data_IF_654088821892
#
_entry.id   IF_654088821892
#
_cell.length_a   1.000
_cell.length_b   1.000
_cell.length_c   1.000
_cell.angle_alpha   90.00
_cell.angle_beta   90.00
_cell.angle_gamma   90.00
#
_symmetry.space_group_name_H-M   'P 1'
#
loop_
_entity.id
_entity.type
_entity.pdbx_description
1 polymer ?
#
# COMPACT_ATOMS: atom_id res chain seq x y z
N UNK A 1 45.31 -69.53 21.10
CA UNK A 1 44.02 -70.18 20.35
C UNK A 1 43.60 -68.42 19.67
N UNK A 2 44.02 -68.34 18.27
CA UNK A 2 43.26 -68.39 16.93
C UNK A 2 41.28 -68.59 17.66
N UNK A 3 41.36 -67.25 17.20
CA UNK A 3 40.29 -67.18 15.81
C UNK A 3 40.19 -66.12 15.05
N UNK A 4 39.91 -65.70 13.94
CA UNK A 4 39.38 -64.49 13.48
C UNK A 4 38.44 -65.01 12.12
N UNK A 5 36.99 -63.93 12.25
CA UNK A 5 36.99 -63.83 11.18
C UNK A 5 36.32 -62.39 10.91
N UNK A 6 36.81 -61.47 9.90
CA UNK A 6 36.34 -60.66 8.82
C UNK A 6 34.51 -60.73 9.19
N UNK A 7 33.85 -59.55 8.44
CA UNK A 7 33.93 -58.83 7.00
C UNK A 7 33.05 -57.72 6.71
N UNK A 8 33.27 -56.90 6.20
CA UNK A 8 32.64 -56.06 5.14
C UNK A 8 31.87 -54.52 6.45
N UNK A 9 31.40 -53.26 5.22
CA UNK A 9 31.95 -52.58 4.09
C UNK A 9 31.38 -51.26 4.26
N UNK A 10 32.07 -50.30 3.77
CA UNK A 10 31.03 -49.29 3.52
C UNK A 10 30.29 -48.43 4.06
N UNK A 11 30.31 -47.11 4.52
CA UNK A 11 30.02 -46.10 3.72
C UNK A 11 30.35 -44.64 4.37
N UNK A 12 31.07 -44.12 2.95
CA UNK A 12 30.73 -42.53 3.09
C UNK A 12 30.12 -41.99 2.97
N UNK A 13 29.32 -40.96 3.88
CA UNK A 13 28.11 -39.97 3.86
C UNK A 13 29.30 -38.99 3.91
N UNK A 14 29.32 -38.18 2.58
CA UNK A 14 28.81 -36.56 2.18
C UNK A 14 28.27 -35.90 3.41
N UNK A 15 29.13 -35.19 5.08
CA UNK A 15 28.18 -33.78 4.93
C UNK A 15 28.57 -32.66 4.85
N UNK A 16 27.96 -32.95 3.95
CA UNK A 16 27.36 -31.25 3.09
C UNK A 16 26.06 -31.03 2.74
N UNK A 17 25.24 -30.02 3.88
CA UNK A 17 24.03 -29.68 3.87
C UNK A 17 23.80 -28.99 5.34
N UNK A 18 24.08 -27.82 5.79
CA UNK A 18 23.75 -26.90 6.69
C UNK A 18 24.02 -25.71 6.69
N UNK A 19 23.54 -24.81 5.46
CA UNK A 19 23.62 -23.85 5.27
C UNK A 19 22.42 -22.58 4.76
N UNK A 20 21.38 -23.57 5.17
CA UNK A 20 19.93 -22.83 4.41
C UNK A 20 19.06 -22.23 5.68
N UNK A 21 19.80 -22.74 7.34
CA UNK A 21 19.07 -22.14 8.43
C UNK A 21 19.22 -20.71 9.15
N UNK A 22 20.45 -19.80 8.58
CA UNK A 22 20.75 -18.52 8.97
C UNK A 22 20.04 -17.59 8.76
N UNK A 23 19.50 -18.00 7.30
CA UNK A 23 18.61 -16.40 7.19
C UNK A 23 17.36 -15.96 7.65
N UNK A 24 16.45 -16.65 7.23
CA UNK A 24 14.95 -16.94 8.34
C UNK A 24 15.05 -16.47 9.71
N UNK A 25 16.38 -17.08 10.58
CA UNK A 25 16.21 -16.80 12.17
C UNK A 25 16.88 -15.48 12.21
N UNK A 26 17.79 -14.76 11.63
CA UNK A 26 18.76 -13.35 11.37
C UNK A 26 17.20 -12.37 10.96
N UNK A 27 16.08 -12.43 9.88
CA UNK A 27 15.41 -11.74 9.22
C UNK A 27 14.31 -11.84 10.32
N UNK A 28 13.54 -12.74 11.30
CA UNK A 28 12.62 -12.45 11.84
C UNK A 28 13.22 -11.81 13.34
N UNK A 29 14.96 -11.67 13.76
CA UNK A 29 15.22 -10.80 14.69
C UNK A 29 14.66 -9.61 14.60
N UNK A 30 15.87 -8.80 13.34
CA UNK A 30 15.65 -7.63 12.70
C UNK A 30 13.99 -6.93 12.71
N UNK A 31 12.93 -7.99 12.03
CA UNK A 31 11.58 -7.53 12.18
C UNK A 31 11.37 -7.20 13.60
N UNK A 32 11.19 -8.17 14.37
CA UNK A 32 10.69 -7.74 15.49
C UNK A 32 11.52 -6.87 16.24
N UNK A 33 12.80 -6.25 15.80
CA UNK A 33 12.95 -5.70 16.66
C UNK A 33 13.00 -3.89 15.95
N UNK A 34 13.03 -3.62 14.64
CA UNK A 34 12.03 -2.85 13.92
C UNK A 34 10.17 -2.82 14.50
N UNK A 35 9.88 -4.15 14.70
CA UNK A 35 8.40 -3.71 15.65
C UNK A 35 8.05 -3.05 16.68
N UNK A 36 8.91 -4.03 17.69
CA UNK A 36 9.66 -3.12 18.97
C UNK A 36 10.21 -1.43 18.98
N UNK A 37 10.89 -1.04 18.19
CA UNK A 37 10.80 0.24 18.17
C UNK A 37 9.91 0.87 17.77
N UNK A 38 9.31 0.68 16.69
CA UNK A 38 7.84 1.34 15.93
C UNK A 38 6.58 1.35 17.37
N UNK A 39 7.02 0.49 18.34
CA UNK A 39 5.58 0.36 19.06
C UNK A 39 5.85 1.14 20.15
N UNK A 40 7.27 1.61 20.53
CA UNK A 40 7.43 1.96 21.58
C UNK A 40 7.41 3.95 20.92
N UNK A 41 7.96 3.90 20.39
CA UNK A 41 7.75 5.03 19.25
C UNK A 41 6.04 5.77 19.36
N UNK A 42 5.45 4.23 18.58
CA UNK A 42 3.81 4.82 18.82
C UNK A 42 3.18 5.06 19.93
N UNK A 43 3.71 3.93 21.04
CA UNK A 43 2.88 4.53 22.35
C UNK A 43 3.71 6.13 23.52
N UNK A 44 4.88 6.32 22.60
CA UNK A 44 5.75 7.67 23.63
C UNK A 44 4.84 8.22 22.52
N UNK A 45 4.77 8.94 21.38
CA UNK A 45 4.71 9.95 20.61
C UNK A 45 3.42 8.99 19.56
N UNK A 46 2.25 8.95 19.57
CA UNK A 46 0.93 8.39 19.02
C UNK A 46 0.76 9.21 17.57
N UNK A 47 0.85 10.41 17.62
CA UNK A 47 0.19 11.63 16.45
C UNK A 47 1.32 11.37 15.81
N UNK A 48 2.65 12.09 16.09
CA UNK A 48 3.86 12.19 15.59
C UNK A 48 4.33 10.78 14.46
N UNK A 49 4.01 9.75 15.51
CA UNK A 49 4.34 8.36 14.79
C UNK A 49 3.41 8.07 13.55
N UNK A 50 2.07 8.09 13.80
CA UNK A 50 1.61 7.46 12.59
C UNK A 50 1.59 8.80 11.77
N UNK A 51 1.52 10.22 11.59
CA UNK A 51 1.82 11.40 11.05
C UNK A 51 3.24 11.09 10.25
N UNK A 52 4.19 10.80 10.81
CA UNK A 52 5.59 10.26 10.22
C UNK A 52 5.51 8.92 9.30
N UNK A 53 4.98 7.76 9.82
CA UNK A 53 4.51 6.56 9.10
C UNK A 53 3.95 6.91 7.71
N UNK A 54 3.17 7.23 8.03
CA UNK A 54 2.33 7.67 6.39
C UNK A 54 2.98 8.68 5.68
N UNK A 55 3.71 9.63 5.79
CA UNK A 55 4.28 10.40 5.15
C UNK A 55 5.43 9.62 4.25
N UNK A 56 6.30 8.60 5.31
CA UNK A 56 7.39 8.33 4.94
C UNK A 56 7.24 7.16 3.52
N UNK A 57 6.17 6.59 3.85
CA UNK A 57 5.76 5.54 3.03
C UNK A 57 4.78 5.94 2.26
N UNK A 58 3.87 7.09 1.61
CA UNK A 58 3.67 7.77 0.55
C UNK A 58 5.07 8.15 -0.22
N UNK A 59 5.73 8.73 0.13
CA UNK A 59 7.18 9.34 -0.46
C UNK A 59 7.30 7.99 -0.73
N UNK A 60 8.19 7.12 -0.50
CA UNK A 60 8.56 5.59 -1.25
C UNK A 60 7.93 5.48 -1.88
N UNK A 61 6.62 5.16 -2.04
CA UNK A 61 5.62 4.83 -2.81
C UNK A 61 5.77 5.91 -4.00
N UNK A 62 5.64 7.15 -3.93
CA UNK A 62 5.08 8.12 -4.91
C UNK A 62 6.36 7.63 -5.90
N UNK A 63 7.83 8.04 -5.28
CA UNK A 63 8.67 7.95 -5.94
C UNK A 63 8.99 6.45 -6.35
N UNK A 64 8.94 5.38 -6.41
CA UNK A 64 8.52 4.02 -6.81
C UNK A 64 7.71 4.37 -7.77
N UNK A 65 6.86 4.53 -8.11
CA UNK A 65 5.67 4.43 -9.20
C UNK A 65 5.92 5.44 -9.94
N UNK A 66 6.72 6.82 -9.71
CA UNK A 66 7.35 7.86 -10.69
C UNK A 66 8.20 7.35 -12.01
N UNK A 67 9.48 6.66 -10.92
CA UNK A 67 10.06 5.43 -11.42
C UNK A 67 9.70 4.31 -12.60
N UNK A 68 8.46 3.72 -11.92
CA UNK A 68 8.15 2.99 -13.14
C UNK A 68 7.34 3.31 -13.99
N UNK A 69 6.64 4.15 -13.61
CA UNK A 69 6.15 5.17 -14.81
C UNK A 69 7.48 5.55 -16.11
N UNK A 70 8.36 6.22 -15.90
CA UNK A 70 9.22 6.63 -16.78
C UNK A 70 9.70 5.48 -17.19
N UNK A 71 10.70 4.22 -16.15
CA UNK A 71 10.90 3.04 -17.33
C UNK A 71 9.72 2.36 -18.28
N UNK A 72 8.35 2.37 -17.90
CA UNK A 72 7.38 2.38 -19.00
C UNK A 72 7.46 2.99 -20.52
N UNK A 73 7.23 4.52 -19.94
CA UNK A 73 7.11 5.16 -20.63
C UNK A 73 8.67 4.97 -21.81
N UNK A 74 9.90 4.95 -21.05
CA UNK A 74 10.81 4.78 -21.67
C UNK A 74 11.13 3.36 -23.27
N UNK A 75 10.46 2.18 -22.26
CA UNK A 75 10.39 1.02 -23.16
C UNK A 75 9.35 1.16 -24.51
N UNK A 76 8.42 2.32 -24.48
CA UNK A 76 7.50 2.64 -25.43
C UNK A 76 7.59 3.61 -26.55
N UNK A 77 8.75 4.38 -26.03
CA UNK A 77 9.14 5.75 -27.07
C UNK A 77 9.77 5.05 -28.51
N UNK A 78 9.77 5.28 -29.28
CA UNK A 78 9.69 4.81 -30.58
C UNK A 78 10.58 5.35 -31.24
N UNK A 79 11.74 6.40 -30.86
CA UNK A 79 12.82 6.98 -31.34
C UNK A 79 13.97 6.72 -30.68
N UNK A 80 13.95 5.48 -29.40
CA UNK A 80 15.17 5.21 -28.64
C UNK A 80 15.98 5.81 -27.61
N UNK A 81 15.23 6.93 -27.93
CA UNK A 81 15.51 8.57 -26.73
C UNK A 81 14.68 8.17 -25.87
N UNK A 82 14.74 8.15 -24.62
CA UNK A 82 14.02 8.52 -23.72
C UNK A 82 14.77 9.52 -22.48
N UNK A 83 13.32 10.22 -22.16
CA UNK A 83 13.64 11.97 -21.86
C UNK A 83 14.79 10.99 -20.33
N UNK A 84 15.78 11.96 -19.94
CA UNK A 84 16.23 11.66 -18.20
C UNK A 84 15.10 11.90 -17.18
N UNK A 85 15.08 10.72 -16.55
CA UNK A 85 14.39 10.76 -15.34
C UNK A 85 14.26 11.98 -14.93
N UNK A 86 13.35 12.47 -14.62
CA UNK A 86 13.41 14.17 -13.67
C UNK A 86 11.80 13.83 -12.51
N UNK A 87 11.47 14.11 -11.44
CA UNK A 87 11.59 13.56 -10.28
C UNK A 87 10.30 14.93 -10.21
N UNK A 88 9.34 14.24 -10.37
CA UNK A 88 7.89 15.17 -9.94
C UNK A 88 7.97 15.43 -8.43
N UNK A 89 8.52 16.82 -8.42
CA UNK A 89 8.78 17.03 -6.77
C UNK A 89 7.50 17.53 -6.02
N UNK A 90 6.75 18.28 -7.10
CA UNK A 90 5.11 18.35 -6.54
C UNK A 90 4.32 17.45 -6.45
N UNK A 91 4.65 16.50 -7.15
CA UNK A 91 3.69 15.41 -6.97
C UNK A 91 4.21 15.05 -5.38
N UNK A 92 5.33 14.64 -5.37
CA UNK A 92 6.14 14.71 -4.23
C UNK A 92 5.66 15.16 -2.80
N UNK A 93 5.23 16.78 -3.32
CA UNK A 93 5.15 17.19 -1.79
C UNK A 93 3.55 16.68 -1.59
N UNK A 94 2.52 17.14 -2.49
CA UNK A 94 1.31 16.31 -2.51
C UNK A 94 1.04 15.15 -2.25
N UNK A 95 2.06 14.23 -2.24
CA UNK A 95 1.49 13.18 -1.65
C UNK A 95 1.88 13.11 -0.32
N UNK A 96 2.86 13.99 0.01
CA UNK A 96 3.63 13.46 1.67
C UNK A 96 2.73 14.82 2.50
N UNK A 97 2.20 15.83 1.70
CA UNK A 97 1.10 16.23 2.73
C UNK A 97 -0.28 15.86 2.98
N UNK A 98 -0.47 15.27 2.12
CA UNK A 98 -2.21 14.32 1.95
C UNK A 98 -1.47 13.29 3.40
N UNK A 99 -0.49 12.78 2.61
CA UNK A 99 -0.43 11.55 4.03
C UNK A 99 -0.23 12.03 5.38
N UNK A 100 0.55 13.52 5.48
CA UNK A 100 0.22 13.94 6.60
C UNK A 100 -0.97 14.58 7.28
N UNK A 101 -2.12 14.65 6.53
CA UNK A 101 -2.82 16.13 6.69
C UNK A 101 -4.22 14.76 7.41
N UNK A 102 -4.46 14.19 6.00
CA UNK A 102 -5.42 12.91 5.98
C UNK A 102 -5.10 11.37 6.32
N UNK A 103 -4.21 10.99 5.98
CA UNK A 103 -3.61 9.57 6.13
C UNK A 103 -3.19 9.81 7.26
N UNK A 104 -2.61 9.95 8.13
CA UNK A 104 -1.71 10.49 9.44
C UNK A 104 -2.29 10.61 10.23
N UNK A 105 -2.97 12.20 10.53
CA UNK A 105 -3.66 12.67 11.17
C UNK A 105 -5.31 12.54 11.25
N UNK A 106 -5.88 13.29 9.91
CA UNK A 106 -7.77 12.85 10.13
C UNK A 106 -7.85 11.11 10.07
N UNK A 107 -7.54 10.51 9.39
CA UNK A 107 -8.04 8.78 9.24
C UNK A 107 -7.58 7.95 10.84
N UNK A 108 -6.58 8.30 11.93
CA UNK A 108 -5.94 7.65 12.77
C UNK A 108 -7.56 8.38 13.95
N UNK A 109 -8.04 9.93 13.64
CA UNK A 109 -9.00 10.10 14.37
C UNK A 109 -10.31 9.22 13.93
N UNK A 110 -10.73 9.46 12.70
CA UNK A 110 -11.64 8.72 12.35
C UNK A 110 -11.95 6.88 12.48
N UNK A 111 -10.75 6.67 12.59
CA UNK A 111 -10.60 4.67 12.59
C UNK A 111 -10.85 4.77 14.27
N UNK A 112 -10.77 5.91 15.34
CA UNK A 112 -10.70 5.55 16.74
C UNK A 112 -12.10 5.73 16.86
N UNK A 113 -13.08 6.44 16.10
CA UNK A 113 -14.66 7.12 16.00
C UNK A 113 -15.13 5.83 15.47
N UNK A 114 -14.63 5.10 14.07
CA UNK A 114 -15.28 4.04 14.54
C UNK A 114 -15.27 3.26 15.51
N UNK A 115 -14.33 3.06 15.95
CA UNK A 115 -14.17 2.26 17.14
C UNK A 115 -14.98 2.13 18.57
N UNK A 116 -15.12 3.12 18.68
CA UNK A 116 -15.99 3.91 19.45
C UNK A 116 -17.56 3.65 19.53
N UNK A 117 -17.98 3.63 18.48
CA UNK A 117 -19.42 3.77 17.19
C UNK A 117 -19.93 2.18 17.53
N UNK A 118 -18.50 1.39 16.68
CA UNK A 118 -18.25 0.22 16.87
C UNK A 118 -17.31 -0.42 17.65
N UNK A 119 -17.55 -0.70 18.90
CA UNK A 119 -16.74 -1.23 19.99
C UNK A 119 -16.25 -2.70 19.14
N UNK A 120 -15.05 -3.12 18.79
CA UNK A 120 -14.15 -3.91 18.46
C UNK A 120 -15.04 -4.95 19.46
N UNK A 121 -15.23 -6.55 19.38
CA UNK A 121 -15.60 -7.44 20.54
C UNK A 121 -14.88 -8.76 20.25
N UNK A 122 -14.11 -8.73 21.90
CA UNK A 122 -12.62 -9.59 21.94
C UNK A 122 -13.45 -10.91 22.43
N UNK A 123 -12.34 -11.66 22.12
CA UNK A 123 -12.51 -13.39 22.07
C UNK A 123 -13.45 -14.09 21.17
N UNK A 124 -14.21 -13.39 20.23
CA UNK A 124 -14.83 -14.43 19.38
C UNK A 124 -13.96 -14.71 18.07
N UNK A 125 -13.98 -15.47 17.46
CA UNK A 125 -13.43 -15.98 16.37
C UNK A 125 -13.72 -15.05 15.27
N UNK A 126 -11.78 -14.19 14.68
CA UNK A 126 -12.20 -13.46 13.38
C UNK A 126 -13.47 -13.93 12.54
N UNK A 127 -14.03 -13.42 12.69
CA UNK A 127 -14.80 -13.43 11.14
C UNK A 127 -15.29 -11.82 10.74
N UNK A 128 -15.08 -12.32 9.14
CA UNK A 128 -15.84 -10.82 8.56
C UNK A 128 -16.50 -10.29 8.61
N UNK A 129 -17.94 -11.27 8.58
CA UNK A 129 -19.30 -11.14 8.87
C UNK A 129 -19.59 -10.47 10.46
N UNK A 130 -18.96 -10.07 10.97
CA UNK A 130 -19.38 -9.57 12.38
C UNK A 130 -19.57 -7.95 12.23
N UNK A 131 -20.54 -7.55 13.06
CA UNK A 131 -20.86 -6.05 12.76
C UNK A 131 -19.73 -5.22 13.13
N UNK A 132 -18.84 -5.57 14.22
CA UNK A 132 -18.04 -4.78 14.64
C UNK A 132 -16.78 -4.66 13.54
N UNK A 133 -17.17 -5.42 12.61
CA UNK A 133 -16.28 -5.39 11.40
C UNK A 133 -16.45 -4.92 10.21
N UNK A 134 -18.06 -4.62 9.81
CA UNK A 134 -18.36 -4.68 8.74
C UNK A 134 -19.20 -3.39 8.89
N UNK A 135 -20.23 -3.23 9.78
CA UNK A 135 -20.52 -1.83 10.16
C UNK A 135 -19.35 -0.79 9.54
N UNK A 136 -18.32 -0.51 10.45
CA UNK A 136 -17.20 0.34 10.52
C UNK A 136 -16.95 0.66 8.73
N UNK A 137 -16.44 -0.39 8.73
CA UNK A 137 -16.10 -1.14 7.27
C UNK A 137 -17.16 -0.25 5.59
N UNK A 138 -18.60 -0.26 5.93
CA UNK A 138 -19.27 0.06 5.20
C UNK A 138 -19.63 2.06 5.32
N UNK A 139 -19.80 1.93 6.71
CA UNK A 139 -19.67 3.98 6.62
C UNK A 139 -18.25 4.02 6.43
N UNK A 140 -17.49 3.36 6.87
CA UNK A 140 -16.02 4.18 5.79
C UNK A 140 -16.30 4.03 3.94
N UNK A 141 -16.67 2.96 3.51
CA UNK A 141 -15.80 3.11 2.37
C UNK A 141 -17.39 3.46 1.28
N UNK A 142 -18.64 3.40 2.04
CA UNK A 142 -19.88 3.90 1.62
C UNK A 142 -19.88 5.60 1.88
N UNK A 143 -19.19 5.63 2.73
CA UNK A 143 -19.37 6.94 3.29
C UNK A 143 -18.48 7.60 3.29
N UNK A 144 -17.15 7.73 4.06
CA UNK A 144 -15.90 8.55 3.97
C UNK A 144 -15.07 8.70 2.86
N UNK A 145 -14.74 7.47 1.84
CA UNK A 145 -14.32 7.55 0.88
C UNK A 145 -14.51 8.06 -0.07
N UNK A 146 -16.21 8.06 -0.53
CA UNK A 146 -16.78 8.42 -1.64
C UNK A 146 -17.00 9.98 -1.28
N UNK A 147 -17.18 10.08 -0.16
CA UNK A 147 -17.89 12.13 0.15
C UNK A 147 -16.49 12.59 0.71
N UNK A 148 -15.51 11.74 1.55
CA UNK A 148 -14.66 12.89 2.09
C UNK A 148 -13.62 12.40 1.22
N UNK A 149 -12.87 11.35 1.35
CA UNK A 149 -11.78 10.63 0.61
C UNK A 149 -11.21 11.62 -0.79
N UNK A 150 -12.45 10.97 -1.84
CA UNK A 150 -11.90 11.38 -3.00
C UNK A 150 -12.06 12.91 -3.59
N UNK A 151 -12.85 13.84 -3.21
CA UNK A 151 -13.50 15.36 -3.34
C UNK A 151 -11.79 16.03 -2.31
N UNK A 152 -11.54 15.27 -0.89
CA UNK A 152 -10.36 16.07 -0.40
C UNK A 152 -9.21 15.55 -1.25
N UNK A 153 -8.89 14.32 -1.90
CA UNK A 153 -7.85 13.97 -2.15
C UNK A 153 -7.40 14.74 -3.82
N UNK A 154 -8.42 15.06 -4.62
CA UNK A 154 -8.50 15.88 -5.73
C UNK A 154 -8.17 17.43 -5.47
N UNK A 155 -8.73 18.06 -4.68
CA UNK A 155 -8.75 18.99 -4.32
C UNK A 155 -7.28 19.61 -3.61
N UNK A 156 -7.08 18.41 -2.27
CA UNK A 156 -5.67 19.05 -1.48
C UNK A 156 -4.52 18.68 -2.74
N UNK A 157 -4.26 17.43 -3.59
CA UNK A 157 -3.40 17.53 -4.27
C UNK A 157 -3.47 18.04 -5.88
N UNK A 158 -4.24 18.73 -6.17
CA UNK A 158 -4.52 19.86 -7.26
C UNK A 158 -3.97 21.19 -6.77
N UNK A 159 -3.99 21.56 -5.81
CA UNK A 159 -4.07 22.88 -4.64
C UNK A 159 -2.63 22.98 -4.55
N UNK A 160 -1.56 21.55 -3.99
CA UNK A 160 0.13 21.32 -4.01
C UNK A 160 0.52 21.32 -5.27
N UNK A 161 -0.29 20.57 -6.33
CA UNK A 161 0.89 21.03 -7.71
C UNK A 161 0.61 21.95 -8.57
N UNK A 162 -0.63 23.03 -7.68
CA UNK A 162 -0.83 24.53 -8.29
C UNK A 162 -1.87 24.68 -9.33
N UNK A 163 -2.46 23.80 -9.19
CA UNK A 163 -3.52 23.75 -10.09
C UNK A 163 -4.95 24.41 -9.54
N UNK A 164 -5.69 24.87 -10.43
CA UNK A 164 -7.00 26.14 -10.08
C UNK A 164 -7.92 25.20 -9.54
N UNK A 165 -8.57 25.73 -8.89
CA UNK A 165 -10.24 24.72 -8.22
C UNK A 165 -10.82 23.93 -9.56
N UNK A 166 -11.23 24.62 -10.77
CA UNK A 166 -12.13 24.82 -11.72
C UNK A 166 -11.38 23.31 -12.53
N UNK A 167 -10.03 23.43 -12.30
CA UNK A 167 -9.23 22.29 -12.87
C UNK A 167 -9.10 21.01 -12.07
N UNK A 168 -8.87 21.44 -10.63
CA UNK A 168 -8.99 19.86 -9.57
C UNK A 168 -10.44 19.33 -9.79
N UNK A 169 -11.79 20.19 -10.26
CA UNK A 169 -12.76 19.47 -10.56
C UNK A 169 -13.58 18.97 -11.22
N UNK A 170 -12.69 19.49 -11.92
CA UNK A 170 -12.83 18.83 -13.76
C UNK A 170 -12.06 17.25 -13.90
N UNK A 171 -10.95 17.53 -13.17
CA UNK A 171 -10.15 16.36 -12.86
C UNK A 171 -10.50 15.19 -12.20
N UNK A 172 -11.38 15.45 -11.17
CA UNK A 172 -11.89 14.77 -9.90
C UNK A 172 -13.68 14.30 -10.85
N UNK A 173 -14.12 14.64 -11.83
CA UNK A 173 -15.40 14.16 -12.24
C UNK A 173 -14.97 13.53 -13.51
N UNK A 174 -13.93 13.66 -14.62
CA UNK A 174 -13.43 12.91 -15.14
C UNK A 174 -12.96 11.38 -14.45
N UNK A 175 -12.53 11.81 -13.52
CA UNK A 175 -11.97 10.20 -12.41
C UNK A 175 -12.71 9.35 -11.73
N UNK A 176 -13.38 9.99 -11.14
CA UNK A 176 -14.64 9.87 -10.01
C UNK A 176 -15.53 9.36 -10.56
N UNK A 177 -15.37 7.85 -11.41
CA UNK A 177 -16.85 6.99 -11.95
C UNK A 177 -16.75 6.12 -11.49
N UNK A 178 -17.77 5.45 -11.82
CA UNK A 178 -18.48 4.27 -11.40
C UNK A 178 -16.78 3.15 -11.60
N UNK A 179 -16.14 3.00 -12.49
CA UNK A 179 -15.48 2.34 -12.51
C UNK A 179 -14.04 2.39 -11.67
N UNK A 180 -13.85 3.40 -11.56
CA UNK A 180 -12.93 3.31 -10.08
C UNK A 180 -13.68 3.15 -8.60
N UNK A 181 -14.55 3.86 -7.99
CA UNK A 181 -15.33 3.20 -7.41
C UNK A 181 -15.13 1.55 -7.35
N UNK A 182 -15.95 1.12 -8.38
CA UNK A 182 -15.74 -0.82 -8.22
C UNK A 182 -14.45 -1.00 -8.00
N UNK A 183 -13.37 -0.49 -9.01
CA UNK A 183 -11.76 -1.07 -8.24
C UNK A 183 -11.66 -0.30 -6.93
N UNK A 184 -12.04 0.14 -6.42
CA UNK A 184 -11.20 0.69 -5.17
C UNK A 184 -12.25 0.15 -4.03
N UNK A 185 -13.84 -0.28 -4.18
CA UNK A 185 -13.81 -1.33 -3.60
C UNK A 185 -13.81 -2.60 -3.41
N UNK A 186 -13.22 -3.30 -4.55
CA UNK A 186 -12.67 -4.52 -4.95
C UNK A 186 -11.61 -4.85 -4.27
N UNK A 187 -10.39 -3.41 -4.30
CA UNK A 187 -9.15 -3.69 -3.46
C UNK A 187 -9.40 -3.16 -1.85
N UNK A 188 -10.13 -2.25 -1.37
CA UNK A 188 -10.33 -1.75 0.03
C UNK A 188 -11.47 -2.36 0.63
N UNK A 189 -12.41 -2.79 0.18
CA UNK A 189 -12.85 -3.97 1.40
C UNK A 189 -12.99 -5.00 2.10
N UNK A 190 -12.21 -5.97 1.27
CA UNK A 190 -11.02 -7.01 1.98
C UNK A 190 -9.98 -6.06 2.50
N UNK A 191 -9.22 -5.55 2.33
CA UNK A 191 -8.17 -5.03 2.82
C UNK A 191 -8.61 -4.11 3.97
N UNK A 192 -9.60 -3.18 4.00
CA UNK A 192 -10.18 -2.79 5.32
C UNK A 192 -11.07 -3.78 6.21
N UNK A 193 -11.80 -4.87 5.57
CA UNK A 193 -12.20 -5.58 6.52
C UNK A 193 -11.45 -6.71 7.33
N UNK A 194 -10.12 -6.80 6.60
CA UNK A 194 -8.74 -7.82 7.43
C UNK A 194 -8.39 -6.30 8.44
N UNK A 195 -8.12 -4.91 8.16
CA UNK A 195 -7.93 -4.44 9.05
C UNK A 195 -8.52 -4.39 10.28
N UNK A 196 -10.47 -4.10 10.02
CA UNK A 196 -10.89 -3.81 11.13
C UNK A 196 -11.08 -5.47 12.08
N UNK A 197 -11.35 -6.68 11.46
CA UNK A 197 -11.12 -7.92 12.08
C UNK A 197 -10.02 -8.47 12.61
N UNK A 198 -8.76 -8.08 12.09
CA UNK A 198 -7.45 -8.82 12.02
C UNK A 198 -6.57 -7.54 13.02
N UNK A 199 -6.45 -6.44 12.44
CA UNK A 199 -5.14 -5.62 12.97
C UNK A 199 -5.42 -4.83 13.81
N UNK A 200 -4.58 -4.74 14.70
CA UNK A 200 -4.78 -4.34 16.16
C UNK A 200 -4.80 -2.68 15.76
N UNK A 201 -5.51 -1.77 17.13
CA UNK A 201 -5.86 -0.37 16.14
C UNK A 201 -4.62 0.45 16.23
N UNK A 202 -3.58 0.31 16.98
CA UNK A 202 -2.61 1.07 17.06
C UNK A 202 -1.40 0.92 15.64
N UNK A 203 -1.84 -0.53 15.11
CA UNK A 203 -1.24 -0.28 13.52
C UNK A 203 -1.95 0.12 12.03
N UNK A 204 -3.52 0.60 12.86
CA UNK A 204 -4.44 0.91 11.57
C UNK A 204 -3.85 1.44 10.61
N UNK A 205 -2.77 2.76 10.76
CA UNK A 205 -1.85 3.38 9.96
C UNK A 205 -1.36 3.02 9.24
N UNK A 206 -0.40 2.51 9.74
CA UNK A 206 0.73 1.37 9.31
C UNK A 206 0.39 0.12 8.46
N UNK A 207 -0.97 -0.13 8.31
CA UNK A 207 -1.30 -1.08 7.73
C UNK A 207 -2.19 -0.13 6.55
N UNK A 208 -2.77 0.48 7.01
CA UNK A 208 -3.62 0.97 5.77
C UNK A 208 -2.59 2.41 4.65
N UNK A 209 -1.47 2.67 5.17
CA UNK A 209 -0.44 3.35 4.27
C UNK A 209 0.35 2.18 3.39
N UNK A 210 0.37 0.87 4.20
CA UNK A 210 1.27 0.38 3.07
C UNK A 210 0.29 -0.42 2.39
N UNK A 211 -1.03 -0.64 2.63
CA UNK A 211 -2.03 -1.19 1.33
C UNK A 211 -2.16 0.17 0.40
N UNK A 212 -1.89 0.86 1.14
CA UNK A 212 -1.84 2.51 0.08
C UNK A 212 -1.14 2.53 -1.27
N UNK A 213 0.16 2.24 -0.82
CA UNK A 213 1.23 1.61 -1.75
C UNK A 213 0.93 0.37 -2.41
N UNK A 214 0.12 -0.60 -2.31
CA UNK A 214 -0.15 -1.94 -3.08
C UNK A 214 -1.03 -0.98 -4.15
N UNK A 215 -2.07 0.04 -3.31
CA UNK A 215 -3.09 0.35 -4.17
C UNK A 215 -2.99 0.76 -5.57
N UNK A 216 -1.84 2.32 -5.46
CA UNK A 216 -1.12 3.05 -5.90
C UNK A 216 -0.31 2.27 -7.17
N UNK A 217 0.77 1.09 -6.55
CA UNK A 217 1.07 0.31 -7.45
C UNK A 217 0.09 -0.29 -8.46
N UNK A 218 -1.03 -0.53 -8.06
CA UNK A 218 -1.87 -1.42 -9.07
C UNK A 218 -2.50 -0.61 -10.24
N UNK A 219 -2.63 0.65 -9.95
CA UNK A 219 -3.32 1.89 -10.32
C UNK A 219 -2.36 2.24 -11.81
N UNK A 220 -0.61 2.03 -11.22
CA UNK A 220 -0.32 2.96 -12.11
C UNK A 220 0.03 1.25 -13.04
N UNK A 221 0.14 0.25 -12.94
CA UNK A 221 0.13 -0.68 -13.79
C UNK A 221 -0.69 -1.18 -14.61
N UNK A 222 -2.42 -0.58 -13.99
CA UNK A 222 -3.54 -0.70 -15.00
C UNK A 222 -3.48 0.29 -15.82
N UNK A 223 -2.79 1.84 -15.37
CA UNK A 223 -2.64 2.48 -16.60
C UNK A 223 -2.03 2.36 -17.61
N UNK A 224 -0.78 1.85 -17.43
CA UNK A 224 0.04 1.18 -18.28
C UNK A 224 -0.52 0.14 -19.24
N UNK A 225 -1.05 -0.58 -18.95
CA UNK A 225 -2.13 -1.60 -19.90
C UNK A 225 -2.59 -0.87 -20.67
N UNK A 226 -3.47 0.41 -20.69
CA UNK A 226 -4.38 1.15 -22.00
C UNK A 226 -3.28 1.76 -22.53
N UNK A 227 -1.66 2.22 -22.27
CA UNK A 227 -1.37 2.89 -23.29
C UNK A 227 -1.21 2.41 -25.02
N UNK A 228 -0.57 1.11 -25.13
CA UNK A 228 -1.00 0.28 -25.95
C UNK A 228 -1.85 0.41 -26.77
N UNK A 229 -3.62 -0.01 -26.35
CA UNK A 229 -4.30 0.26 -26.84
C UNK A 229 -5.45 1.16 -27.36
N UNK A 230 -4.66 2.46 -26.57
CA UNK A 230 -5.09 3.38 -27.10
C UNK A 230 -4.01 4.18 -28.52
N UNK A 231 -2.89 3.77 -28.59
CA UNK A 231 -2.34 4.23 -29.47
C UNK A 231 -2.56 2.95 -30.48
N UNK A 232 -2.90 2.39 -30.90
CA UNK A 232 -3.25 1.68 -31.73
C UNK A 232 -5.32 2.09 -32.07
N UNK A 233 -5.94 2.31 -31.38
CA UNK A 233 -6.98 3.28 -31.56
C UNK A 233 -7.03 4.26 -32.09
N UNK A 234 -5.95 5.19 -32.01
CA UNK A 234 -5.35 6.71 -32.40
C UNK A 234 -4.93 6.04 -34.36
N UNK A 235 -4.12 5.23 -34.46
CA UNK A 235 -3.73 4.50 -35.56
C UNK A 235 -5.22 4.30 -36.49
N UNK A 236 -5.92 3.45 -36.46
CA UNK A 236 -6.60 3.01 -36.46
C UNK A 236 -7.78 4.03 -37.73
N UNK A 237 -7.98 5.19 -36.31
CA UNK A 237 -9.06 6.42 -36.57
C UNK A 237 -8.54 7.26 -38.02
N UNK A 238 -6.66 7.39 -38.35
CA UNK A 238 -6.18 8.59 -39.05
C UNK A 238 -5.98 7.16 -40.40
N UNK A 239 -6.16 6.16 -40.07
CA UNK A 239 -5.79 5.06 -41.73
C UNK A 239 -7.67 4.69 -42.19
#
# INVERSE_FOLDING_TARGET
>A
MRHAHRRFSSQRRFSSASNEGTSAQQTSGGIRGALAKYNALNEAHPTTTKVGTSVVILLFGDTMAQRIQHRSAAKTSKDGAAPAFRMDWRRLAAFASFGAIYTGYFQMHWFRYLQTVFPRQVGLKARFLRKDVLAPLLVNQLGMVCVGYYPFFFAWTGFVRGRTWDESMEEMKKKYKLKLLAQNWAFWIPAQGVQFALVPSSYHILYVSAMGLAWNTILSLVTLEKIPEAAQELKRKKA
#
